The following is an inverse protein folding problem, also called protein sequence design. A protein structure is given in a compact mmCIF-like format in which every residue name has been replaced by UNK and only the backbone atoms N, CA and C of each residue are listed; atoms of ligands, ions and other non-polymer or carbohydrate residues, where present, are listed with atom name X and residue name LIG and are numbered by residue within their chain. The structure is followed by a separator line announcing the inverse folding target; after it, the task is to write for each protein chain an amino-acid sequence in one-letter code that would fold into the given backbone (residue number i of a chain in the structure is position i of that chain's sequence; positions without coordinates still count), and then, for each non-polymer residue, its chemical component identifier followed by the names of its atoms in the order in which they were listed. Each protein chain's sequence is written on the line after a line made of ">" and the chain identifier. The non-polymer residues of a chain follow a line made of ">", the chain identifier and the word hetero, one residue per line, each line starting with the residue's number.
data_IF_995699301923
#
_entry.id   IF_995699301923
#
_cell.length_a   1.000
_cell.length_b   1.000
_cell.length_c   1.000
_cell.angle_alpha   90.00
_cell.angle_beta   90.00
_cell.angle_gamma   90.00
#
_symmetry.space_group_name_H-M   'P 1'
#
loop_
_entity.id
_entity.type
_entity.pdbx_description
1 polymer ?
#
# COMPACT_ATOMS: atom_id res chain seq x y z
N UNK A 1 -24.23 22.80 2.25
CA UNK A 1 -25.05 21.71 1.10
C UNK A 1 -24.59 20.25 1.06
N UNK A 2 -22.86 20.48 0.21
CA UNK A 2 -22.66 18.76 0.25
C UNK A 2 -22.64 18.24 1.76
N UNK A 3 -22.35 18.56 2.83
CA UNK A 3 -22.53 18.19 4.31
C UNK A 3 -23.87 17.92 4.39
N UNK A 4 -24.95 18.58 3.98
CA UNK A 4 -26.38 18.08 4.43
C UNK A 4 -27.04 17.02 3.18
N UNK A 5 -26.52 16.97 1.53
CA UNK A 5 -26.40 16.12 1.07
C UNK A 5 -25.85 14.44 1.13
N UNK A 6 -24.79 14.65 1.98
CA UNK A 6 -24.19 13.68 2.57
C UNK A 6 -25.02 13.24 3.57
N UNK A 7 -25.82 13.63 4.42
CA UNK A 7 -26.07 13.53 5.48
C UNK A 7 -27.79 12.71 4.91
N UNK A 8 -28.58 13.23 4.32
CA UNK A 8 -29.56 12.89 3.19
C UNK A 8 -29.12 11.53 2.50
N UNK A 9 -28.34 11.66 1.64
CA UNK A 9 -27.56 11.34 0.15
C UNK A 9 -27.49 10.00 0.53
N UNK A 10 -27.82 9.37 -1.27
CA UNK A 10 -27.10 7.52 -0.93
C UNK A 10 -26.01 7.34 -0.85
N UNK A 11 -25.58 6.11 -0.28
CA UNK A 11 -24.02 5.47 0.53
C UNK A 11 -22.97 5.61 -0.74
N UNK A 12 -22.94 5.24 -1.76
CA UNK A 12 -22.28 5.66 -3.02
C UNK A 12 -21.85 6.75 -3.58
N UNK A 13 -21.80 7.91 -2.56
CA UNK A 13 -21.91 9.32 -2.96
C UNK A 13 -20.19 9.86 -3.00
N UNK A 14 -20.38 9.85 -4.75
CA UNK A 14 -18.72 10.41 -4.78
C UNK A 14 -18.68 11.76 -4.22
N UNK A 15 -19.65 12.65 -4.20
CA UNK A 15 -19.65 13.89 -3.60
C UNK A 15 -18.48 13.82 -2.24
N UNK A 16 -18.64 13.01 -1.35
CA UNK A 16 -17.30 12.94 -0.89
C UNK A 16 -15.95 13.43 -0.91
N UNK A 17 -15.30 12.81 -1.91
CA UNK A 17 -14.05 13.09 -2.68
C UNK A 17 -14.22 14.65 -2.98
N UNK A 18 -15.91 15.24 -3.58
CA UNK A 18 -15.40 16.27 -3.83
C UNK A 18 -15.33 17.94 -2.41
N UNK A 19 -16.02 17.19 -1.31
CA UNK A 19 -15.88 17.53 -0.22
C UNK A 19 -14.75 17.54 0.49
N UNK A 20 -14.28 16.65 0.31
CA UNK A 20 -12.42 16.51 1.07
C UNK A 20 -11.78 17.35 -0.03
N UNK A 21 -11.72 16.84 -1.31
CA UNK A 21 -10.92 18.32 -1.97
C UNK A 21 -11.38 19.56 -1.24
N UNK A 22 -12.38 20.28 -1.48
CA UNK A 22 -12.49 21.61 -1.13
C UNK A 22 -12.40 22.07 0.29
N UNK A 23 -12.15 20.99 1.16
CA UNK A 23 -11.83 21.23 2.67
C UNK A 23 -10.58 21.32 2.48
N UNK A 24 -9.58 20.54 2.20
CA UNK A 24 -8.06 20.62 2.01
C UNK A 24 -7.77 21.99 1.23
N UNK A 25 -8.21 22.67 0.32
CA UNK A 25 -8.24 23.56 -0.41
C UNK A 25 -7.91 24.67 0.08
N UNK A 26 -9.29 25.04 0.89
CA UNK A 26 -9.56 25.86 1.66
C UNK A 26 -9.10 25.61 3.76
N UNK A 27 -8.03 25.07 4.05
CA UNK A 27 -8.06 24.57 5.43
C UNK A 27 -7.60 25.96 6.36
N UNK A 28 -7.22 26.89 5.74
CA UNK A 28 -7.21 28.33 6.65
C UNK A 28 -8.44 29.18 6.15
N UNK A 29 -9.37 29.10 5.87
CA UNK A 29 -10.63 30.03 5.97
C UNK A 29 -11.41 29.13 7.02
N UNK A 30 -11.74 30.46 7.86
CA UNK A 30 -11.92 30.14 9.77
C UNK A 30 -13.66 29.60 9.24
N UNK A 31 -14.26 30.68 8.00
CA UNK A 31 -15.84 29.96 8.08
C UNK A 31 -15.85 28.16 7.53
N UNK A 32 -14.73 28.29 6.67
CA UNK A 32 -14.98 26.81 6.24
C UNK A 32 -14.75 25.95 7.32
N UNK A 33 -13.66 26.19 8.23
CA UNK A 33 -13.56 25.20 9.82
C UNK A 33 -14.64 25.39 10.41
N UNK A 34 -15.84 26.43 10.84
CA UNK A 34 -16.75 26.96 11.62
C UNK A 34 -17.96 25.83 10.85
N UNK A 35 -18.37 25.84 9.61
CA UNK A 35 -18.98 25.17 8.89
C UNK A 35 -19.13 23.78 8.89
N UNK A 36 -17.84 23.42 9.05
CA UNK A 36 -17.36 21.86 9.36
C UNK A 36 -17.86 21.40 10.42
N UNK A 37 -17.27 22.10 11.54
CA UNK A 37 -17.12 21.95 12.86
C UNK A 37 -18.40 21.37 13.31
N UNK A 38 -19.62 22.41 13.33
CA UNK A 38 -21.16 22.27 13.05
C UNK A 38 -21.89 21.02 12.57
N UNK A 39 -21.07 20.65 11.45
CA UNK A 39 -22.20 19.16 10.51
C UNK A 39 -20.72 17.91 10.57
N UNK A 40 -19.55 18.19 10.98
CA UNK A 40 -19.19 16.61 11.21
C UNK A 40 -19.39 15.40 12.12
N UNK A 41 -20.30 16.11 13.23
CA UNK A 41 -20.61 15.61 14.41
C UNK A 41 -22.11 14.52 13.85
N UNK A 42 -22.74 15.25 12.57
CA UNK A 42 -23.88 14.59 12.28
C UNK A 42 -24.07 13.47 10.78
N UNK A 43 -22.54 13.93 10.15
CA UNK A 43 -22.45 12.54 9.70
C UNK A 43 -21.54 11.71 10.02
N UNK A 44 -22.38 10.44 9.55
CA UNK A 44 -21.73 8.49 10.11
C UNK A 44 -20.55 8.82 9.39
N UNK A 45 -19.25 8.17 10.18
CA UNK A 45 -17.94 8.02 10.08
C UNK A 45 -17.72 6.72 8.93
N UNK A 46 -18.55 5.77 8.90
CA UNK A 46 -18.27 5.11 7.48
C UNK A 46 -18.42 5.91 6.35
N UNK A 47 -18.87 6.87 5.97
CA UNK A 47 -19.23 7.53 4.47
C UNK A 47 -17.33 8.03 4.26
N UNK A 48 -16.53 8.61 5.07
CA UNK A 48 -15.54 8.84 5.22
C UNK A 48 -13.97 8.12 4.99
N UNK A 49 -14.45 6.75 5.34
CA UNK A 49 -13.59 5.54 4.57
C UNK A 49 -12.84 5.41 3.70
N UNK A 50 -13.95 6.01 2.10
CA UNK A 50 -13.36 5.96 1.39
C UNK A 50 -11.88 7.25 0.67
N UNK A 51 -12.37 7.95 2.14
CA UNK A 51 -11.18 9.42 2.05
C UNK A 51 -10.15 9.10 3.32
N UNK A 52 -10.56 8.19 3.63
CA UNK A 52 -9.31 8.27 4.92
C UNK A 52 -7.42 8.19 4.10
N UNK A 53 -7.56 7.63 3.31
CA UNK A 53 -5.88 7.73 2.97
C UNK A 53 -5.99 8.92 2.49
N UNK A 54 -6.12 9.77 1.84
CA UNK A 54 -6.54 10.99 1.71
C UNK A 54 -6.19 11.83 2.37
N UNK A 55 -6.42 11.87 3.55
CA UNK A 55 -6.93 12.44 4.90
C UNK A 55 -5.47 12.17 5.83
N UNK A 56 -5.00 11.15 5.60
CA UNK A 56 -4.32 10.80 7.12
C UNK A 56 -2.82 11.50 6.74
N UNK A 57 -2.18 11.75 5.37
CA UNK A 57 -1.12 12.72 5.26
C UNK A 57 -1.34 13.92 5.77
N UNK A 58 -2.48 14.45 5.85
CA UNK A 58 -2.25 15.57 6.70
C UNK A 58 -3.09 15.88 8.23
N UNK A 59 -2.51 14.61 8.71
CA UNK A 59 -2.91 14.63 9.93
C UNK A 59 -0.97 15.47 10.87
N UNK A 60 -0.96 15.85 11.54
CA UNK A 60 0.12 16.83 12.07
C UNK A 60 -0.28 17.12 14.09
N UNK A 61 0.96 17.22 14.24
CA UNK A 61 1.03 17.05 16.29
C UNK A 61 1.01 18.49 16.32
N UNK A 62 0.76 20.03 15.10
CA UNK A 62 0.27 21.14 15.62
C UNK A 62 -0.78 21.35 16.04
N UNK A 63 -1.06 21.85 17.62
CA UNK A 63 -2.17 22.02 18.01
C UNK A 63 -3.10 23.46 18.04
N UNK A 64 -2.27 24.41 17.26
CA UNK A 64 -2.30 26.01 17.20
C UNK A 64 -3.71 25.96 15.67
N UNK A 65 -3.68 24.50 14.95
CA UNK A 65 -4.82 25.00 13.89
C UNK A 65 -5.44 23.80 13.99
N UNK A 66 -6.83 25.05 13.38
CA UNK A 66 -8.17 24.39 13.42
C UNK A 66 -8.58 23.02 12.91
N UNK A 67 -7.98 23.01 11.91
CA UNK A 67 -8.51 22.20 10.94
C UNK A 67 -7.34 20.93 10.91
N UNK A 68 -6.33 20.66 11.60
CA UNK A 68 -5.67 19.45 12.16
C UNK A 68 -6.41 19.16 13.07
N UNK A 69 -6.73 19.64 13.60
CA UNK A 69 -7.87 19.52 15.30
C UNK A 69 -8.82 18.61 14.81
N UNK A 70 -9.70 19.05 14.02
CA UNK A 70 -11.06 18.81 13.27
C UNK A 70 -10.66 17.31 12.85
N UNK A 71 -9.20 17.60 11.49
CA UNK A 71 -8.92 16.33 11.43
C UNK A 71 -8.78 14.91 11.96
N UNK A 72 -7.75 15.57 12.59
CA UNK A 72 -7.24 14.27 14.19
C UNK A 72 -8.63 13.82 14.71
N UNK A 73 -9.75 14.46 15.26
CA UNK A 73 -10.80 14.02 15.66
C UNK A 73 -11.86 12.78 14.55
N UNK A 74 -11.60 13.74 13.82
CA UNK A 74 -12.52 12.95 13.07
C UNK A 74 -12.24 11.48 12.72
N UNK A 75 -10.58 11.70 12.47
CA UNK A 75 -9.88 10.20 12.23
C UNK A 75 -9.73 8.95 13.11
N UNK A 76 -9.96 9.89 14.36
CA UNK A 76 -10.04 9.34 15.70
C UNK A 76 -11.30 8.64 15.92
N UNK A 77 -12.63 9.68 15.44
CA UNK A 77 -13.65 8.57 15.61
C UNK A 77 -13.75 7.83 14.83
N UNK A 78 -13.14 7.83 13.47
CA UNK A 78 -13.22 6.54 12.18
C UNK A 78 -12.53 5.43 13.20
N UNK A 79 -11.82 5.66 13.70
CA UNK A 79 -10.62 4.37 13.93
C UNK A 79 -11.71 3.91 14.91
N UNK A 80 -12.25 4.38 15.79
CA UNK A 80 -12.77 4.25 17.44
C UNK A 80 -14.31 3.06 16.18
N UNK A 81 -14.62 3.85 15.61
CA UNK A 81 -16.10 2.90 14.95
C UNK A 81 -16.00 1.95 13.59
N UNK A 82 -14.74 2.29 12.83
CA UNK A 82 -14.01 1.43 11.85
C UNK A 82 -12.86 1.28 11.90
N UNK A 83 -12.09 0.20 13.03
CA UNK A 83 -11.18 0.28 13.26
C UNK A 83 -10.32 -0.77 12.41
N UNK A 84 -10.69 -1.86 11.79
CA UNK A 84 -9.97 -2.61 10.75
C UNK A 84 -10.38 -1.15 9.11
N UNK A 85 -11.02 -0.52 9.00
CA UNK A 85 -10.39 0.34 7.86
C UNK A 85 -9.30 1.38 8.13
N UNK A 86 -9.79 2.26 9.12
CA UNK A 86 -8.79 3.38 9.38
C UNK A 86 -7.46 2.97 10.54
N UNK A 87 -7.28 2.54 11.27
CA UNK A 87 -6.03 1.89 11.72
C UNK A 87 -5.18 1.53 11.02
N UNK A 88 -5.51 0.53 10.05
CA UNK A 88 -4.29 0.48 9.05
C UNK A 88 -3.43 1.34 8.43
N UNK A 89 -4.33 2.63 7.74
CA UNK A 89 -3.75 3.60 7.20
C UNK A 89 -2.66 4.30 8.05
N UNK A 90 -3.43 4.64 9.43
CA UNK A 90 -2.74 5.62 10.46
C UNK A 90 -1.76 4.77 11.04
N UNK A 91 -1.55 2.88 11.44
CA UNK A 91 -0.57 2.91 11.39
C UNK A 91 1.10 2.72 10.24
N UNK A 92 -0.18 2.66 9.41
CA UNK A 92 1.34 2.64 8.20
C UNK A 92 2.11 4.11 8.33
N UNK A 93 1.32 4.77 8.44
CA UNK A 93 2.05 6.32 8.59
C UNK A 93 2.67 6.92 9.95
N UNK A 94 2.57 6.42 11.06
CA UNK A 94 3.15 6.24 12.60
C UNK A 94 4.70 5.30 12.28
N UNK A 95 4.29 4.33 11.60
CA UNK A 95 5.43 3.36 11.41
C UNK A 95 6.70 3.74 9.94
N UNK A 96 6.43 5.10 9.33
CA UNK A 96 6.87 5.24 7.85
C UNK A 96 8.44 5.07 8.17
N UNK A 97 8.93 5.38 9.25
CA UNK A 97 10.29 5.42 9.38
C UNK A 97 10.99 3.90 9.97
N UNK A 98 10.24 3.12 10.44
CA UNK A 98 10.64 2.05 11.20
C UNK A 98 11.71 1.31 10.38
N UNK A 99 11.38 0.82 9.04
CA UNK A 99 12.18 0.56 8.32
C UNK A 99 13.70 0.87 8.11
N UNK A 100 13.94 2.18 8.65
CA UNK A 100 15.28 2.75 9.04
C UNK A 100 16.21 1.81 9.59
N UNK A 101 15.71 1.03 10.83
CA UNK A 101 16.00 0.29 11.90
C UNK A 101 16.81 -1.22 10.93
N UNK A 102 16.50 -1.27 9.86
CA UNK A 102 16.55 -2.80 9.04
C UNK A 102 17.62 -1.98 8.06
N UNK A 103 17.67 -0.83 7.45
CA UNK A 103 18.45 -0.50 6.38
C UNK A 103 19.65 0.12 6.54
N UNK A 104 19.84 0.46 8.44
CA UNK A 104 21.31 0.80 8.95
C UNK A 104 21.04 2.38 8.39
N UNK A 105 20.14 3.30 8.22
CA UNK A 105 19.80 4.36 7.47
C UNK A 105 20.07 5.36 8.75
N UNK A 106 21.64 6.36 9.02
CA UNK A 106 21.32 6.91 10.01
C UNK A 106 20.59 8.06 10.55
N UNK A 107 20.11 7.83 11.84
CA UNK A 107 18.88 8.24 12.53
C UNK A 107 18.42 10.17 12.44
N UNK A 108 19.47 10.54 11.53
CA UNK A 108 19.99 12.61 12.30
C UNK A 108 18.34 12.97 10.75
N UNK A 109 17.37 12.06 11.19
CA UNK A 109 16.04 13.10 10.24
C UNK A 109 14.99 13.74 11.38
N UNK A 110 14.43 14.98 11.45
CA UNK A 110 13.76 15.16 12.24
C UNK A 110 12.36 14.46 11.90
N UNK A 111 12.25 13.54 12.84
CA UNK A 111 10.86 13.24 12.26
C UNK A 111 9.29 13.81 12.04
N UNK A 112 8.96 13.58 10.74
CA UNK A 112 7.97 14.40 10.14
C UNK A 112 6.77 14.79 10.98
N UNK A 113 6.31 15.94 10.69
CA UNK A 113 4.76 16.36 11.62
C UNK A 113 3.64 15.07 11.82
N UNK A 114 3.64 14.87 10.59
CA UNK A 114 2.47 13.82 10.65
C UNK A 114 2.88 12.28 10.67
N UNK A 115 3.88 12.16 11.19
CA UNK A 115 4.70 11.11 11.72
C UNK A 115 4.02 10.81 13.32
N UNK A 116 4.94 12.19 13.44
CA UNK A 116 4.36 12.26 15.31
C UNK A 116 3.10 12.96 15.68
N UNK A 117 2.54 12.95 14.67
CA UNK A 117 0.82 13.38 14.82
C UNK A 117 0.19 11.87 14.87
N UNK A 118 0.35 11.18 13.82
CA UNK A 118 -0.22 9.71 13.43
C UNK A 118 0.25 8.76 15.27
N UNK A 119 1.57 8.70 15.74
CA UNK A 119 2.36 8.26 16.73
C UNK A 119 1.61 9.13 17.79
N UNK A 120 1.12 10.12 17.88
CA UNK A 120 0.31 10.81 19.43
C UNK A 120 -0.96 10.42 19.02
N UNK A 121 -1.39 10.09 18.55
CA UNK A 121 -2.61 9.37 18.00
C UNK A 121 -3.30 8.42 18.14
N UNK A 122 -2.07 7.16 18.16
CA UNK A 122 -2.27 5.92 17.90
C UNK A 122 -1.94 5.98 19.95
N UNK A 123 -0.98 6.45 20.19
CA UNK A 123 -1.16 6.69 21.70
C UNK A 123 -2.28 7.10 22.49
N UNK A 124 -3.14 8.05 21.89
CA UNK A 124 -4.53 8.39 22.33
C UNK A 124 -5.59 6.85 22.32
N UNK A 125 -5.37 6.77 21.57
CA UNK A 125 -6.07 5.40 21.10
C UNK A 125 -6.27 4.20 21.94
N UNK A 126 -4.85 4.34 22.29
CA UNK A 126 -4.73 3.12 23.38
C UNK A 126 -4.87 2.90 24.35
N UNK A 127 -5.40 4.76 25.10
CA UNK A 127 -6.22 4.55 26.19
C UNK A 127 -7.59 4.24 25.92
N UNK A 128 -7.78 4.20 24.94
CA UNK A 128 -9.84 3.91 24.72
C UNK A 128 -9.94 2.05 24.35
N UNK A 129 -10.69 1.96 25.59
CA UNK A 129 -10.90 0.36 25.96
C UNK A 129 -11.26 -0.57 24.86
N UNK A 130 -12.51 0.50 23.85
CA UNK A 130 -13.35 0.13 22.51
C UNK A 130 -12.45 -0.99 21.35
N UNK A 131 -11.00 0.05 21.37
CA UNK A 131 -10.15 -0.09 20.27
C UNK A 131 -8.37 -0.54 20.94
N UNK A 132 -8.62 -0.69 21.97
CA UNK A 132 -7.13 -1.16 22.63
C UNK A 132 -6.36 -2.49 22.02
N UNK A 133 -7.22 -3.32 22.46
CA UNK A 133 -7.16 -4.88 21.76
C UNK A 133 -6.55 -5.09 20.83
N UNK A 134 -7.42 -4.36 19.93
CA UNK A 134 -7.24 -4.33 18.55
C UNK A 134 -5.87 -3.97 18.16
N UNK A 135 -6.12 -2.52 18.46
CA UNK A 135 -4.59 -1.87 17.86
C UNK A 135 -3.49 -2.77 18.23
N UNK A 136 -3.17 -3.11 20.14
CA UNK A 136 -2.36 -4.10 20.26
C UNK A 136 -2.57 -5.19 18.97
N UNK A 137 -2.74 -6.04 19.23
CA UNK A 137 -2.52 -6.69 18.26
C UNK A 137 -2.36 -6.35 16.57
N UNK A 138 -2.92 -5.21 15.74
CA UNK A 138 -1.83 -5.01 15.40
C UNK A 138 -0.94 -4.77 14.90
N UNK A 139 -0.36 -3.71 16.02
CA UNK A 139 0.76 -3.21 15.94
C UNK A 139 2.32 -3.84 15.73
N UNK A 140 1.66 -5.74 16.66
CA UNK A 140 2.56 -6.18 16.36
C UNK A 140 2.70 -7.38 15.29
N UNK A 141 1.63 -7.13 14.74
CA UNK A 141 1.19 -8.09 13.37
C UNK A 141 2.03 -7.39 12.42
N UNK A 142 1.80 -5.90 12.13
CA UNK A 142 2.68 -5.02 11.27
C UNK A 142 4.27 -5.00 12.02
N UNK A 143 4.63 -4.85 12.79
CA UNK A 143 6.15 -4.93 13.48
C UNK A 143 6.83 -6.76 12.64
N UNK A 144 5.92 -7.65 12.96
CA UNK A 144 6.56 -8.66 12.45
C UNK A 144 6.50 -8.86 11.08
N UNK A 145 5.53 -8.46 10.38
CA UNK A 145 5.76 -8.40 9.23
C UNK A 145 6.48 -7.49 8.07
N UNK A 146 6.90 -6.56 8.82
CA UNK A 146 8.12 -5.35 8.89
C UNK A 146 9.08 -6.25 8.70
N UNK A 147 9.77 -6.80 10.02
CA UNK A 147 11.00 -7.26 10.12
C UNK A 147 10.99 -8.56 9.26
N UNK A 148 9.92 -9.58 8.71
CA UNK A 148 9.95 -10.47 7.85
C UNK A 148 10.27 -9.84 6.48
N UNK A 149 9.86 -8.84 5.64
CA UNK A 149 9.77 -7.90 4.66
C UNK A 149 11.37 -7.37 4.52
N UNK A 150 11.98 -7.30 5.55
CA UNK A 150 13.87 -7.34 5.56
C UNK A 150 14.70 -8.32 6.23
N UNK A 151 13.99 -9.52 6.52
CA UNK A 151 14.87 -10.66 6.97
C UNK A 151 15.64 -10.98 5.55
N UNK A 152 16.83 -11.53 5.88
CA UNK A 152 17.63 -11.57 4.82
C UNK A 152 18.07 -13.20 5.16
N UNK A 153 18.14 -13.92 3.73
CA UNK A 153 18.33 -15.43 3.91
C UNK A 153 18.86 -15.60 2.29
N UNK A 154 19.71 -16.71 2.90
CA UNK A 154 20.26 -17.64 1.48
C UNK A 154 19.03 -17.59 0.79
N UNK A 155 19.39 -17.17 -0.63
CA UNK A 155 18.65 -17.71 -2.07
C UNK A 155 18.24 -19.16 -2.16
N UNK A 156 17.45 -19.94 -1.36
CA UNK A 156 16.84 -21.31 -1.91
C UNK A 156 15.39 -21.07 -1.92
N UNK A 157 14.62 -22.04 -2.41
CA UNK A 157 13.62 -21.50 -2.75
C UNK A 157 12.28 -21.65 -1.97
N UNK A 158 12.73 -22.20 -0.40
CA UNK A 158 11.65 -22.26 0.73
C UNK A 158 13.06 -22.24 1.85
N UNK A 159 12.41 -20.99 2.40
CA UNK A 159 13.14 -20.52 3.79
C UNK A 159 11.89 -20.39 4.77
N UNK A 160 12.82 -20.93 6.06
CA UNK A 160 11.75 -21.06 7.15
C UNK A 160 12.06 -19.37 8.05
N UNK A 161 10.87 -19.06 8.47
CA UNK A 161 10.71 -17.72 9.45
C UNK A 161 10.97 -18.05 10.65
N UNK A 162 11.69 -17.09 11.05
CA UNK A 162 12.03 -17.04 12.26
C UNK A 162 11.04 -17.04 13.57
N UNK A 163 11.26 -17.83 14.93
CA UNK A 163 10.34 -18.28 15.30
C UNK A 163 10.07 -16.82 16.42
N UNK A 164 10.56 -16.05 16.46
CA UNK A 164 10.68 -14.49 17.18
C UNK A 164 9.96 -13.95 16.43
N UNK A 165 9.45 -13.63 14.77
CA UNK A 165 8.52 -13.31 14.57
C UNK A 165 7.44 -14.08 14.03
N UNK A 166 7.37 -15.27 14.39
CA UNK A 166 6.27 -16.72 14.40
C UNK A 166 5.61 -16.25 15.56
N UNK A 167 6.01 -16.03 16.51
CA UNK A 167 4.97 -15.82 17.91
C UNK A 167 4.20 -14.55 17.78
N UNK A 168 4.39 -13.43 16.94
CA UNK A 168 3.69 -12.41 16.77
C UNK A 168 2.55 -12.52 15.73
N UNK A 169 2.06 -13.75 15.10
CA UNK A 169 1.26 -14.03 13.92
C UNK A 169 0.96 -15.25 14.29
N UNK A 170 0.55 -15.40 15.34
CA UNK A 170 -0.12 -16.73 15.51
C UNK A 170 -1.60 -16.13 16.60
N UNK A 171 -2.53 -16.74 16.43
CA UNK A 171 -3.71 -16.18 17.09
C UNK A 171 -3.88 -14.96 17.47
N UNK A 172 -4.35 -14.28 16.26
CA UNK A 172 -4.65 -12.57 16.23
C UNK A 172 -5.98 -12.62 15.30
N UNK A 173 -6.85 -12.87 16.44
CA UNK A 173 -8.34 -13.07 15.96
C UNK A 173 -8.51 -12.13 15.74
N UNK A 174 -8.43 -10.89 16.87
CA UNK A 174 -9.17 -9.72 16.60
C UNK A 174 -8.28 -8.78 15.55
N UNK A 175 -7.35 -9.28 14.83
CA UNK A 175 -7.13 -8.65 13.41
C UNK A 175 -7.66 -9.29 12.29
N UNK A 176 -8.09 -8.39 11.44
CA UNK A 176 -8.81 -8.94 10.11
C UNK A 176 -7.81 -9.70 9.15
N UNK A 177 -7.53 -10.50 8.38
CA UNK A 177 -6.12 -10.87 7.60
C UNK A 177 -6.34 -9.80 6.82
N UNK A 178 -5.14 -9.31 6.83
CA UNK A 178 -4.46 -7.86 6.02
C UNK A 178 -4.88 -8.22 4.73
N UNK A 179 -5.16 -8.94 3.86
CA UNK A 179 -5.12 -9.08 2.54
C UNK A 179 -6.58 -9.20 1.93
N UNK A 180 -7.57 -9.54 3.07
CA UNK A 180 -8.53 -9.87 3.00
C UNK A 180 -9.53 -8.25 2.80
N UNK A 181 -10.92 -7.72 2.30
CA UNK A 181 -11.48 -6.83 1.55
C UNK A 181 -13.02 -7.24 2.73
N UNK A 182 -13.10 -5.79 4.09
CA UNK A 182 -13.49 -6.10 4.61
C UNK A 182 -15.35 -5.06 4.84
N UNK A 183 -16.01 -5.51 4.43
CA UNK A 183 -17.03 -5.13 4.08
C UNK A 183 -17.47 -4.29 5.37
N UNK A 184 -18.07 -2.36 4.79
CA UNK A 184 -18.18 -1.59 5.82
C UNK A 184 -19.53 -2.17 6.82
N UNK A 185 -19.32 -1.50 7.94
CA UNK A 185 -21.09 -1.96 8.39
C UNK A 185 -21.23 -1.02 9.27
N UNK A 186 -22.21 -0.50 8.87
CA UNK A 186 -22.59 0.60 9.03
C UNK A 186 -23.54 0.83 11.06
N UNK A 187 -23.63 -0.48 11.56
CA UNK A 187 -23.72 -0.14 13.19
C UNK A 187 -22.64 -0.39 13.40
N UNK A 188 -20.78 -0.21 13.53
CA UNK A 188 -19.80 0.01 13.54
C UNK A 188 -19.74 -0.89 14.39
N UNK A 189 -19.92 -1.96 14.44
CA UNK A 189 -19.57 -3.40 14.84
C UNK A 189 -18.65 -4.72 14.04
N UNK A 190 -17.70 -5.42 14.52
CA UNK A 190 -17.17 -6.15 13.38
C UNK A 190 -16.63 -7.58 14.45
N UNK A 191 -18.02 -8.48 14.94
CA UNK A 191 -17.94 -9.44 15.51
C UNK A 191 -17.46 -10.54 14.95
N UNK A 192 -17.66 -10.39 13.33
CA UNK A 192 -17.85 -11.55 12.31
C UNK A 192 -16.19 -11.34 11.42
N UNK A 193 -15.53 -10.96 11.58
CA UNK A 193 -14.38 -10.91 11.36
C UNK A 193 -13.78 -12.07 10.73
N UNK A 194 -12.35 -12.22 9.75
CA UNK A 194 -12.01 -13.38 9.36
C UNK A 194 -10.60 -13.21 10.36
N UNK A 195 -10.41 -13.34 11.34
CA UNK A 195 -8.98 -13.23 12.24
C UNK A 195 -7.57 -13.79 11.62
N UNK A 196 -6.87 -13.72 12.00
CA UNK A 196 -5.47 -14.29 11.54
C UNK A 196 -5.30 -15.60 12.56
N UNK A 197 -5.61 -16.38 11.92
CA UNK A 197 -5.36 -17.87 13.53
C UNK A 197 -3.79 -17.96 12.91
N UNK A 198 -3.47 -17.79 12.02
CA UNK A 198 -1.48 -18.04 12.16
C UNK A 198 -1.00 -18.07 10.44
N UNK A 199 0.24 -17.84 10.69
CA UNK A 199 1.23 -17.56 9.64
C UNK A 199 1.94 -19.29 8.93
N UNK A 200 2.15 -19.42 7.88
CA UNK A 200 3.27 -20.58 7.27
C UNK A 200 4.48 -20.29 8.27
N UNK A 201 5.35 -21.80 9.01
CA UNK A 201 6.33 -21.42 9.00
C UNK A 201 7.70 -21.16 8.14
N UNK A 202 7.56 -21.09 6.55
CA UNK A 202 8.23 -21.03 5.78
C UNK A 202 7.64 -20.17 4.73
N UNK A 203 8.75 -19.04 3.94
CA UNK A 203 8.01 -18.48 2.93
C UNK A 203 9.09 -19.06 1.95
N UNK A 204 8.41 -18.64 0.73
CA UNK A 204 9.29 -18.34 -0.67
C UNK A 204 9.49 -17.41 -1.56
N UNK A 205 10.82 -17.27 -2.19
CA UNK A 205 11.26 -16.51 -2.94
C UNK A 205 10.46 -16.40 -4.46
N UNK A 206 9.89 -14.89 -4.85
CA UNK A 206 9.36 -14.94 -6.34
C UNK A 206 10.30 -14.49 -7.31
N UNK A 207 11.66 -14.13 -6.59
CA UNK A 207 12.93 -13.27 -7.21
C UNK A 207 12.17 -12.09 -7.51
N UNK A 208 13.32 -11.41 -8.31
CA UNK A 208 13.37 -9.61 -8.55
C UNK A 208 14.59 -9.27 -7.59
N UNK A 209 14.67 -8.20 -7.89
CA UNK A 209 16.07 -7.02 -7.33
C UNK A 209 15.61 -6.97 -5.79
N UNK A 210 14.45 -6.85 -5.69
CA UNK A 210 13.98 -6.50 -3.54
C UNK A 210 13.45 -8.13 -3.10
N UNK A 211 13.72 -8.87 -3.96
CA UNK A 211 13.43 -10.63 -3.23
C UNK A 211 12.27 -10.80 -2.40
N UNK A 212 10.68 -9.83 -3.26
CA UNK A 212 9.70 -10.36 -2.13
C UNK A 212 9.57 -11.75 -1.86
N UNK A 213 8.51 -11.86 -0.51
CA UNK A 213 8.61 -13.05 0.06
C UNK A 213 6.88 -13.34 -0.06
N UNK A 214 6.76 -14.33 -0.74
CA UNK A 214 5.46 -15.61 -0.30
C UNK A 214 5.20 -16.04 0.83
N UNK A 215 4.14 -15.76 1.18
CA UNK A 215 3.84 -16.72 3.07
C UNK A 215 2.72 -16.91 2.48
N UNK A 216 1.63 -17.78 3.80
CA UNK A 216 0.74 -18.16 3.68
C UNK A 216 0.14 -17.90 4.97
N UNK A 217 -1.20 -17.04 4.83
CA UNK A 217 -1.70 -16.89 6.41
C UNK A 217 -3.25 -17.78 6.14
N UNK A 218 -3.54 -18.28 7.28
CA UNK A 218 -4.42 -19.09 7.51
C UNK A 218 -5.44 -17.78 8.69
N UNK A 219 -6.83 -17.93 7.73
CA UNK A 219 -8.08 -16.83 8.27
C UNK A 219 -8.16 -18.33 9.51
N UNK A 220 -9.46 -17.30 10.62
CA UNK A 220 -10.00 -18.18 11.68
C UNK A 220 -11.03 -19.05 11.11
N UNK A 221 -11.22 -18.79 9.53
CA UNK A 221 -12.70 -19.83 8.52
C UNK A 221 -11.78 -20.65 8.41
N UNK A 222 -10.22 -21.13 8.85
CA UNK A 222 -9.63 -22.11 8.05
C UNK A 222 -9.40 -21.69 6.62
N UNK A 223 -8.98 -21.27 6.19
CA UNK A 223 -8.88 -20.93 4.87
C UNK A 223 -7.60 -20.42 4.71
N UNK A 224 -6.83 -20.82 3.67
CA UNK A 224 -5.45 -20.29 3.16
C UNK A 224 -5.27 -19.54 2.28
N UNK A 225 -4.52 -18.21 2.54
CA UNK A 225 -4.84 -17.39 1.46
C UNK A 225 -3.19 -16.55 1.44
N UNK A 226 -2.11 -16.85 -0.18
CA UNK A 226 -1.46 -16.54 0.28
C UNK A 226 -0.82 -15.51 -0.01
N UNK A 227 0.21 -14.69 0.13
CA UNK A 227 0.38 -13.18 0.50
C UNK A 227 1.83 -12.74 0.09
N UNK A 228 1.93 -11.68 -0.19
CA UNK A 228 2.88 -11.27 -1.04
C UNK A 228 3.79 -9.66 0.36
N UNK A 229 5.03 -9.94 0.97
CA UNK A 229 5.31 -9.44 1.85
C UNK A 229 6.40 -8.67 1.10
N UNK A 230 6.12 -7.21 0.75
CA UNK A 230 7.42 -6.66 -0.15
C UNK A 230 8.25 -5.85 1.08
N UNK A 231 9.19 -5.73 1.02
CA UNK A 231 10.33 -4.58 1.31
C UNK A 231 11.03 -3.69 0.38
N UNK A 232 11.78 -2.68 0.92
CA UNK A 232 12.93 -1.85 -0.03
C UNK A 232 11.92 -1.18 -1.01
N UNK A 233 10.64 -1.40 -1.03
CA UNK A 233 9.85 -0.66 -2.22
C UNK A 233 8.67 0.21 -1.69
N UNK A 234 8.09 1.49 -1.91
CA UNK A 234 7.01 2.49 -1.73
C UNK A 234 5.73 2.01 -2.16
N UNK A 235 4.57 1.16 -1.27
CA UNK A 235 3.78 0.61 -1.79
C UNK A 235 2.70 1.78 -2.03
N UNK A 236 2.69 2.99 -1.44
CA UNK A 236 1.55 3.64 -1.34
C UNK A 236 1.22 3.81 -2.74
N UNK A 237 1.88 4.67 -3.55
CA UNK A 237 1.67 4.34 -5.14
C UNK A 237 0.77 3.34 -5.60
N UNK A 238 0.92 2.34 -5.41
CA UNK A 238 0.42 1.04 -5.58
C UNK A 238 -0.97 1.15 -5.23
N UNK A 239 -1.51 1.07 -3.39
CA UNK A 239 -2.20 1.16 -2.99
C UNK A 239 -3.18 2.41 -3.87
N UNK A 240 -2.63 3.12 -3.44
CA UNK A 240 -3.78 4.42 -4.17
C UNK A 240 -3.86 4.15 -5.51
N UNK A 241 -3.45 3.76 -6.09
CA UNK A 241 -4.01 3.24 -7.70
C UNK A 241 -4.98 1.95 -7.66
N UNK A 242 -4.71 0.69 -7.00
CA UNK A 242 -5.67 -0.08 -6.17
C UNK A 242 -7.20 1.05 -6.09
N UNK A 243 -6.91 1.37 -5.45
CA UNK A 243 -7.98 2.74 -4.66
C UNK A 243 -9.17 3.18 -5.96
N UNK A 244 -8.14 3.69 -6.69
CA UNK A 244 -8.44 4.15 -8.28
C UNK A 244 -9.19 3.21 -8.98
N UNK A 245 -8.59 2.07 -9.24
CA UNK A 245 -9.41 1.13 -9.65
C UNK A 245 -11.02 0.72 -9.39
N UNK A 246 -10.75 0.80 -7.73
CA UNK A 246 -11.93 0.43 -7.18
C UNK A 246 -13.30 1.50 -7.58
N UNK A 247 -12.47 3.10 -7.51
CA UNK A 247 -13.77 3.91 -7.66
C UNK A 247 -14.12 3.37 -9.36
N UNK A 248 -13.34 3.49 -10.26
CA UNK A 248 -13.54 3.20 -11.53
C UNK A 248 -14.49 1.81 -11.42
N UNK A 249 -14.21 1.02 -10.91
CA UNK A 249 -15.33 -0.02 -11.12
C UNK A 249 -16.90 0.14 -10.63
N UNK A 250 -16.93 1.40 -9.17
CA UNK A 250 -18.38 1.94 -9.12
C UNK A 250 -18.79 2.29 -10.14
N UNK A 251 -17.90 3.66 -11.00
CA UNK A 251 -18.22 4.08 -11.94
C UNK A 251 -19.10 3.22 -13.25
N UNK A 252 -17.94 2.25 -13.24
CA UNK A 252 -18.82 1.00 -14.34
C UNK A 252 -20.02 0.13 -13.85
N UNK A 253 -20.15 -0.25 -12.91
CA UNK A 253 -21.59 -0.56 -12.00
C UNK A 253 -22.59 0.30 -12.35
N UNK A 254 -22.12 1.78 -11.90
CA UNK A 254 -23.56 2.41 -12.46
C UNK A 254 -23.76 2.81 -13.51
N UNK A 255 -23.23 2.06 -14.72
CA UNK A 255 -23.65 2.65 -16.09
C UNK A 255 -23.89 1.26 -17.15
N UNK A 256 -25.29 1.28 -17.21
CA UNK A 256 -25.86 0.08 -17.71
C UNK A 256 -25.36 -0.66 -18.49
N UNK A 257 -24.88 -0.43 -19.43
CA UNK A 257 -24.35 -1.11 -20.39
C UNK A 257 -23.02 -1.78 -20.19
N UNK A 258 -22.52 -1.05 -19.51
CA UNK A 258 -21.00 -1.89 -18.90
C UNK A 258 -21.32 -2.75 -17.76
N UNK A 259 -21.87 -2.30 -17.19
CA UNK A 259 -22.93 -3.30 -15.96
C UNK A 259 -23.76 -4.31 -16.11
N UNK A 260 -24.09 -4.59 -17.70
CA UNK A 260 -24.46 -5.67 -18.67
C UNK A 260 -23.38 -7.05 -19.28
N UNK A 261 -22.41 -6.04 -19.62
CA UNK A 261 -21.29 -6.77 -20.04
C UNK A 261 -20.04 -7.48 -18.66
N UNK A 262 -20.97 -6.91 -17.35
CA UNK A 262 -19.86 -6.96 -16.12
C UNK A 262 -17.95 -6.64 -16.62
N UNK A 263 -18.00 -5.66 -17.05
CA UNK A 263 -16.50 -4.80 -17.31
C UNK A 263 -16.04 -3.77 -16.09
N UNK A 264 -15.18 -4.64 -15.57
CA UNK A 264 -14.45 -4.55 -14.27
C UNK A 264 -13.04 -4.95 -14.32
N UNK A 265 -12.49 -4.00 -13.73
CA UNK A 265 -10.92 -4.45 -13.25
C UNK A 265 -10.97 -4.99 -12.59
N UNK A 266 -9.94 -6.40 -12.39
CA UNK A 266 -10.13 -7.08 -11.14
C UNK A 266 -8.77 -6.36 -10.48
N UNK A 267 -8.96 -5.88 -9.31
CA UNK A 267 -8.25 -5.57 -8.02
C UNK A 267 -7.73 -6.55 -7.14
N UNK A 268 -6.34 -6.17 -6.43
CA UNK A 268 -5.81 -6.69 -5.23
C UNK A 268 -5.89 -5.70 -4.30
N UNK A 269 -5.33 -6.18 -2.67
CA UNK A 269 -5.49 -5.59 -2.21
C UNK A 269 -4.12 -5.42 -1.47
N UNK A 270 -3.78 -4.07 -1.40
CA UNK A 270 -2.47 -3.72 -0.63
C UNK A 270 -2.34 -3.06 0.54
N UNK A 271 -1.59 -3.50 1.77
CA UNK A 271 -2.01 -2.87 3.03
C UNK A 271 -0.16 -2.21 3.24
N UNK A 272 -0.24 -1.20 3.09
CA UNK A 272 1.31 -0.62 3.59
C UNK A 272 1.75 -0.81 5.18
N UNK A 273 2.46 -1.15 5.08
CA UNK A 273 2.98 -1.13 6.69
C UNK A 273 3.96 -0.15 7.06
N UNK A 274 4.30 0.61 6.10
CA UNK A 274 5.40 1.48 6.27
C UNK A 274 6.00 2.25 5.61
N UNK A 275 6.91 3.13 4.98
CA UNK A 275 7.14 4.12 3.95
C UNK A 275 7.84 3.11 2.44
N UNK A 276 8.36 1.82 3.35
CA UNK A 276 9.21 1.07 2.33
C UNK A 276 8.94 -0.64 2.54
N UNK A 277 7.94 -1.31 3.29
CA UNK A 277 7.33 -2.09 3.30
C UNK A 277 5.60 -2.20 3.65
N UNK A 278 5.33 -3.51 3.16
CA UNK A 278 3.83 -3.65 2.82
C UNK A 278 3.43 -5.05 2.52
N UNK A 279 2.32 -5.46 2.56
CA UNK A 279 1.55 -6.62 2.24
C UNK A 279 0.90 -6.73 1.34
N UNK A 280 1.02 -7.61 0.03
CA UNK A 280 -0.17 -7.68 -1.18
C UNK A 280 -0.98 -8.87 -1.21
N UNK A 281 -2.11 -9.00 -1.66
CA UNK A 281 -3.11 -10.05 -2.16
C UNK A 281 -2.11 -10.61 -2.93
N UNK A 282 -1.78 -11.74 -3.35
CA UNK A 282 -1.04 -13.01 -4.06
C UNK A 282 -2.53 -13.58 -5.07
N UNK A 283 -2.35 -12.79 -6.05
CA UNK A 283 -3.83 -13.14 -7.25
C UNK A 283 -3.60 -14.58 -7.38
N UNK A 284 -4.08 -15.64 -6.89
CA UNK A 284 -4.02 -17.41 -7.28
C UNK A 284 -4.60 -17.51 -8.34
N UNK A 285 -3.84 -18.51 -9.15
CA UNK A 285 -4.32 -18.92 -10.91
C UNK A 285 -3.83 -18.07 -11.42
N UNK A 286 -2.62 -17.48 -11.39
CA UNK A 286 -2.41 -16.07 -12.13
C UNK A 286 -1.17 -16.60 -12.59
N UNK A 287 -0.75 -16.27 -13.71
CA UNK A 287 0.93 -16.31 -14.35
C UNK A 287 1.26 -14.85 -15.04
N UNK A 288 2.79 -14.55 -14.61
CA UNK A 288 2.94 -13.25 -15.43
C UNK A 288 2.82 -13.41 -17.05
N UNK A 289 2.22 -12.91 -17.63
CA UNK A 289 2.36 -12.67 -19.35
C UNK A 289 4.09 -13.30 -20.13
N UNK A 290 4.77 -12.76 -19.63
CA UNK A 290 6.53 -12.59 -20.05
C UNK A 290 6.46 -14.40 -19.42
N UNK A 291 5.84 -14.57 -18.17
CA UNK A 291 6.60 -16.12 -17.80
C UNK A 291 5.97 -16.58 -19.33
N UNK A 292 4.77 -16.64 -19.24
CA UNK A 292 4.12 -17.78 -20.05
C UNK A 292 4.98 -17.46 -21.94
N UNK A 293 5.11 -16.41 -22.43
CA UNK A 293 5.42 -16.10 -23.61
C UNK A 293 6.78 -16.04 -23.74
N UNK A 294 7.42 -15.76 -22.47
CA UNK A 294 8.98 -15.87 -22.73
C UNK A 294 10.08 -16.64 -21.82
N UNK A 295 9.24 -17.09 -21.14
CA UNK A 295 9.53 -17.91 -20.07
C UNK A 295 10.23 -19.25 -20.19
N UNK A 296 10.88 -20.25 -19.64
CA UNK A 296 11.61 -21.22 -19.73
C UNK A 296 10.59 -22.03 -20.39
N UNK A 297 10.73 -23.01 -22.39
CA UNK A 297 9.69 -23.34 -23.09
C UNK A 297 8.64 -22.21 -23.30
N UNK A 298 8.88 -20.90 -23.23
CA UNK A 298 7.68 -20.37 -23.37
C UNK A 298 7.17 -20.19 -24.57
N UNK A 299 5.64 -19.90 -24.99
CA UNK A 299 5.17 -19.36 -26.26
C UNK A 299 5.97 -19.20 -27.40
N UNK A 300 6.66 -18.57 -27.05
CA UNK A 300 7.39 -17.86 -28.63
C UNK A 300 7.78 -19.01 -29.11
N UNK A 301 9.47 -19.74 -28.58
CA UNK A 301 9.88 -20.37 -28.61
C UNK A 301 9.28 -21.93 -28.93
N UNK A 302 8.15 -21.73 -28.63
CA UNK A 302 7.40 -23.14 -28.68
C UNK A 302 6.78 -23.35 -29.99
N UNK A 303 6.06 -22.32 -30.55
CA UNK A 303 5.64 -22.27 -31.46
C UNK A 303 5.99 -21.66 -32.95
N UNK A 304 7.06 -20.60 -32.76
CA UNK A 304 7.98 -20.38 -33.56
C UNK A 304 9.92 -20.37 -33.47
N UNK A 305 9.99 -21.60 -33.45
CA UNK A 305 11.65 -21.87 -33.43
C UNK A 305 12.39 -21.34 -33.77
N UNK A 306 11.69 -21.37 -35.50
CA UNK A 306 12.74 -20.49 -36.49
C UNK A 306 13.03 -18.65 -36.46
N UNK A 307 12.06 -18.20 -35.47
CA UNK A 307 12.05 -16.60 -34.85
C UNK A 307 13.45 -16.63 -33.99
N UNK A 308 14.15 -15.07 -34.04
CA UNK A 308 14.69 -14.75 -33.18
C UNK A 308 14.43 -14.69 -31.87
N UNK A 309 15.40 -15.18 -31.18
CA UNK A 309 15.35 -15.05 -29.37
C UNK A 309 14.75 -14.16 -28.73
N UNK A 310 14.43 -14.29 -27.76
CA UNK A 310 13.85 -13.57 -26.59
C UNK A 310 15.27 -12.47 -26.07
N UNK A 311 16.66 -13.22 -26.15
CA UNK A 311 18.04 -12.50 -25.69
C UNK A 311 18.41 -11.81 -26.97
N UNK A 312 18.27 -12.04 -28.17
CA UNK A 312 18.60 -11.34 -29.59
C UNK A 312 17.28 -10.79 -29.65
N UNK A 313 16.42 -10.59 -29.67
CA UNK A 313 15.55 -9.66 -29.33
C UNK A 313 15.94 -8.04 -28.62
N UNK A 314 16.01 -8.68 -27.49
CA UNK A 314 16.46 -8.05 -26.31
C UNK A 314 17.94 -6.87 -26.84
N UNK A 315 18.85 -7.76 -27.11
CA UNK A 315 20.11 -7.05 -27.26
C UNK A 315 20.28 -5.77 -28.22
N UNK A 316 19.41 -6.34 -29.34
CA UNK A 316 18.87 -6.24 -30.57
C UNK A 316 18.10 -4.89 -30.21
N UNK A 317 17.77 -4.41 -29.37
CA UNK A 317 16.81 -3.15 -28.72
C UNK A 317 17.50 -2.50 -28.07
N UNK A 318 18.18 -3.31 -27.26
CA UNK A 318 18.97 -2.26 -26.66
C UNK A 318 20.42 -1.35 -27.10
N UNK A 319 21.08 -2.10 -28.37
CA UNK A 319 21.81 -1.78 -28.87
C UNK A 319 21.19 -0.35 -29.75
N UNK A 320 20.03 -0.51 -30.38
CA UNK A 320 19.52 0.72 -31.22
C UNK A 320 18.77 1.58 -30.53
N UNK A 321 18.70 1.17 -29.02
CA UNK A 321 18.16 2.42 -28.33
C UNK A 321 19.66 3.27 -27.55
N UNK A 322 20.58 2.38 -27.58
CA UNK A 322 22.25 3.19 -27.09
C UNK A 322 22.68 4.05 -28.62
N UNK A 323 22.25 3.56 -29.90
CA UNK A 323 22.60 4.36 -30.61
C UNK A 323 21.84 5.69 -30.94
N UNK A 324 20.43 5.56 -30.45
CA UNK A 324 19.57 6.61 -31.25
C UNK A 324 20.24 7.53 -29.99
N UNK A 325 20.51 7.43 -28.40
CA UNK A 325 20.80 8.14 -27.70
C UNK A 325 22.30 8.72 -27.81
N UNK A 326 23.00 8.12 -28.12
CA UNK A 326 24.49 8.79 -29.09
C UNK A 326 24.37 9.58 -30.09
N UNK A 327 23.39 9.26 -30.92
CA UNK A 327 22.70 10.15 -32.06
C UNK A 327 22.40 11.40 -31.83
N UNK A 328 21.28 11.60 -30.46
CA UNK A 328 20.27 12.57 -30.09
C UNK A 328 20.83 13.35 -28.93
N UNK A 329 21.98 12.77 -28.71
CA UNK A 329 22.79 13.74 -27.54
C UNK A 329 24.52 14.27 -27.92
N UNK A 330 24.38 13.97 -29.55
CA UNK A 330 25.76 14.44 -29.74
C UNK A 330 27.01 14.02 -28.91
N UNK A 331 27.20 12.63 -29.38
CA UNK A 331 28.71 11.87 -28.89
C UNK A 331 29.10 12.29 -28.14
N UNK A 332 29.12 12.24 -26.69
CA UNK A 332 29.76 12.66 -25.85
C UNK A 332 29.21 11.30 -25.00
N UNK A 333 30.36 10.24 -25.10
CA UNK A 333 30.33 8.94 -24.68
C UNK A 333 30.66 8.98 -22.70
N UNK A 334 29.52 8.21 -22.00
CA UNK A 334 29.75 8.13 -20.55
C UNK A 334 29.55 6.89 -20.59
N UNK A 335 30.54 5.67 -20.23
CA UNK A 335 30.51 4.37 -19.47
C UNK A 335 29.62 4.35 -18.30
N UNK A 336 29.38 3.08 -17.62
CA UNK A 336 28.55 2.48 -17.13
C UNK A 336 28.89 2.53 -15.89
N UNK A 337 30.12 3.30 -15.11
CA UNK A 337 30.60 3.52 -14.37
C UNK A 337 31.39 4.87 -13.92
N UNK A 338 30.87 6.35 -14.97
CA UNK A 338 30.32 7.39 -14.41
C UNK A 338 32.47 7.41 -14.21
N UNK A 339 33.08 7.66 -15.15
CA UNK A 339 33.94 7.71 -15.71
C UNK A 339 34.82 8.71 -16.56
N UNK A 340 35.32 9.61 -17.21
CA UNK A 340 35.63 10.13 -18.35
C UNK A 340 36.66 9.33 -19.35
N UNK A 341 36.51 8.69 -20.42
CA UNK A 341 37.00 8.64 -21.57
C UNK A 341 38.18 9.55 -21.65
N UNK A 342 39.47 9.92 -21.09
CA UNK A 342 39.96 10.68 -21.37
C UNK A 342 41.04 10.42 -23.15
N UNK A 343 40.70 11.55 -23.74
CA UNK A 343 40.88 11.57 -25.34
C UNK A 343 42.73 10.94 -25.20
N UNK A 344 42.71 9.47 -25.71
CA UNK A 344 44.54 9.35 -26.39
C UNK A 344 44.61 9.94 -28.12
N UNK A 345 44.95 11.03 -28.08
CA UNK A 345 45.84 11.98 -29.57
C UNK A 345 46.87 11.42 -28.90
N UNK A 346 47.69 11.39 -30.01
CA UNK A 346 49.01 11.16 -30.22
C UNK A 346 49.63 9.91 -29.89
N UNK A 347 50.26 9.38 -30.42
CA UNK A 347 51.54 9.47 -31.01
C UNK A 347 51.23 8.42 -32.54
N UNK A 348 52.28 9.34 -33.40
CA UNK A 348 52.67 8.91 -34.81
C UNK A 348 53.43 7.67 -34.97
N UNK A 349 53.55 6.71 -36.38
CA UNK A 349 54.45 6.56 -37.16
C UNK A 349 53.80 5.90 -38.67
#
# INVERSE_FOLDING_TARGET
>A
NYLMSLKCGPEHSLQMFRLTSLWLENRSHEEVCQVMEQHLNNISTYRFLPVVPQLAPHISNRADDNFTRQLNTLLERCAVDHPHHTLPVILALANSHKDKEYTGAKSGITTEPRVLGAQNMIHRLKKRSEVNSILIQMEEVAAALIALAYYETKQTKVNSIPKSILKHLINKTLVAVPTMTIPVNKDCKYDDIIGIHKYSDNFGLVGGINAPKKISCWGTDGIERPQLVKGKDDLRQDAVMQQVFTILNTLLKNNKETKKRKLLIRTYKIVPLSQRSGVLEWCQNTQPLSSYLTGANGAHERYYPEDRSVKECRTLIMRFNMQVLWTTKGGAGVDIQGRQLKDHQSVTS
#
